data_IF_948330015729
#
_entry.id   IF_948330015729
#
_cell.length_a   1.000
_cell.length_b   1.000
_cell.length_c   1.000
_cell.angle_alpha   90.00
_cell.angle_beta   90.00
_cell.angle_gamma   90.00
#
_symmetry.space_group_name_H-M   'P 1'
#
loop_
_entity.id
_entity.type
_entity.pdbx_description
1 polymer ?
#
# COMPACT_ATOMS: atom_id res chain seq x y z
N UNK A 1 -10.91 -3.74 19.34
CA UNK A 1 -9.97 -3.66 17.84
C UNK A 1 -8.78 -3.54 18.01
N UNK A 2 -8.60 -4.46 16.74
CA UNK A 2 -6.70 -4.38 16.81
C UNK A 2 -6.26 -3.09 16.40
N UNK A 3 -4.50 -3.63 16.66
CA UNK A 3 -3.56 -2.62 16.15
C UNK A 3 -3.62 -1.66 15.25
N UNK A 4 -3.83 -2.76 13.93
CA UNK A 4 -4.32 -2.64 12.38
C UNK A 4 -5.32 -1.84 12.33
N UNK A 5 -6.68 -2.04 12.89
CA UNK A 5 -7.53 -1.60 12.76
C UNK A 5 -7.64 0.33 13.34
N UNK A 6 -6.94 0.20 14.09
CA UNK A 6 -6.55 1.36 15.36
C UNK A 6 -5.92 2.64 14.25
N UNK A 7 -4.78 1.72 13.24
CA UNK A 7 -3.63 2.58 12.69
C UNK A 7 -4.86 3.07 11.34
N UNK A 8 -6.05 2.13 10.96
CA UNK A 8 -6.60 2.29 9.40
C UNK A 8 -7.31 3.78 10.23
N UNK A 9 -8.12 3.34 10.77
CA UNK A 9 -9.15 4.40 11.51
C UNK A 9 -8.45 6.00 11.51
N UNK A 10 -7.11 5.87 11.99
CA UNK A 10 -6.45 7.02 12.27
C UNK A 10 -6.32 7.49 10.76
N UNK A 11 -5.96 6.84 10.14
CA UNK A 11 -5.15 7.33 8.49
C UNK A 11 -6.77 7.94 8.05
N UNK A 12 -8.03 7.28 8.56
CA UNK A 12 -9.33 7.58 7.69
C UNK A 12 -9.82 9.09 8.02
N UNK A 13 -9.40 8.87 9.56
CA UNK A 13 -9.72 10.42 10.17
C UNK A 13 -8.83 11.71 9.95
N UNK A 14 -7.66 11.56 9.75
CA UNK A 14 -6.87 12.67 9.09
C UNK A 14 -7.39 13.58 8.15
N UNK A 15 -7.24 14.49 8.59
CA UNK A 15 -7.80 16.15 7.55
C UNK A 15 -7.42 15.75 6.21
N UNK A 16 -6.09 15.58 5.84
CA UNK A 16 -5.62 15.10 4.30
C UNK A 16 -6.51 13.87 3.94
N UNK A 17 -6.91 13.13 4.52
CA UNK A 17 -7.80 11.77 4.05
C UNK A 17 -9.11 12.13 3.77
N UNK A 18 -9.65 12.91 4.22
CA UNK A 18 -10.89 12.87 4.80
C UNK A 18 -12.11 12.66 3.56
N UNK A 19 -11.55 13.82 2.78
CA UNK A 19 -12.39 13.43 1.04
C UNK A 19 -12.89 12.22 0.92
N UNK A 20 -11.43 11.56 0.92
CA UNK A 20 -11.61 9.85 0.77
C UNK A 20 -12.58 9.35 1.36
N UNK A 21 -12.58 9.33 2.76
CA UNK A 21 -13.55 8.78 3.54
C UNK A 21 -14.72 9.45 3.49
N UNK A 22 -14.79 10.45 3.21
CA UNK A 22 -16.29 10.68 2.90
C UNK A 22 -17.17 10.21 1.42
N UNK A 23 -16.14 10.15 0.79
CA UNK A 23 -16.84 9.05 -0.66
C UNK A 23 -16.86 7.65 -0.20
N UNK A 24 -16.51 6.97 0.62
CA UNK A 24 -16.72 5.79 0.88
C UNK A 24 -15.09 5.20 1.02
N UNK A 25 -13.88 5.51 0.40
CA UNK A 25 -13.07 5.14 -0.04
C UNK A 25 -11.89 4.55 1.57
N UNK A 26 -11.70 2.98 1.43
CA UNK A 26 -10.46 3.15 2.60
C UNK A 26 -9.52 3.21 1.82
N UNK A 27 -8.56 3.25 3.07
CA UNK A 27 -7.09 3.29 2.66
C UNK A 27 -6.32 1.69 2.11
N UNK A 28 -5.98 2.14 0.76
CA UNK A 28 -5.47 0.27 0.50
C UNK A 28 -3.74 0.23 0.71
N UNK A 29 -3.52 -1.31 1.67
CA UNK A 29 -2.77 -1.38 2.26
C UNK A 29 -2.62 -2.97 2.81
N UNK A 30 -1.73 -3.66 3.12
CA UNK A 30 -1.81 -4.81 3.91
C UNK A 30 -0.73 -4.55 4.62
N UNK A 31 -0.93 -5.15 5.64
CA UNK A 31 0.28 -5.49 6.98
C UNK A 31 -0.39 -6.46 7.82
N UNK A 32 -0.15 -7.83 7.44
CA UNK A 32 -0.49 -8.79 8.29
C UNK A 32 0.62 -8.84 9.13
N UNK A 33 0.73 -8.96 10.41
CA UNK A 33 1.79 -9.53 11.42
C UNK A 33 2.78 -10.46 11.25
N UNK A 34 2.54 -11.69 10.22
CA UNK A 34 3.53 -12.43 10.25
C UNK A 34 4.26 -12.07 8.91
N UNK A 35 4.25 -10.98 8.67
CA UNK A 35 4.60 -10.75 7.39
C UNK A 35 6.49 -10.44 7.16
N UNK A 36 6.93 -10.66 6.37
CA UNK A 36 8.29 -11.21 6.06
C UNK A 36 8.90 -9.89 5.19
N UNK A 37 8.09 -9.97 3.97
CA UNK A 37 8.70 -9.00 2.95
C UNK A 37 7.56 -8.12 2.49
N UNK A 38 7.90 -6.61 2.49
CA UNK A 38 7.06 -5.75 2.15
C UNK A 38 7.47 -5.17 1.28
N UNK A 39 6.74 -5.22 0.51
CA UNK A 39 6.74 -4.27 -0.78
C UNK A 39 6.16 -2.75 -0.99
N UNK A 40 7.18 -1.91 -1.28
CA UNK A 40 6.64 -0.69 -0.98
C UNK A 40 6.65 -0.15 -2.52
N UNK A 41 5.42 0.35 -3.17
CA UNK A 41 5.21 0.98 -4.16
C UNK A 41 5.00 2.06 -4.15
N UNK A 42 4.36 2.96 -5.45
CA UNK A 42 4.00 4.11 -5.68
C UNK A 42 2.82 4.63 -4.53
N UNK A 43 1.47 4.65 -5.47
CA UNK A 43 0.27 4.83 -4.75
C UNK A 43 -0.71 3.80 -5.98
N UNK A 44 -1.96 3.58 -5.37
CA UNK A 44 -2.99 2.97 -6.10
C UNK A 44 -3.26 3.87 -7.62
N UNK A 45 -3.89 3.16 -8.43
CA UNK A 45 -4.41 3.66 -9.77
C UNK A 45 -5.57 3.94 -9.48
N UNK A 46 -6.44 4.58 -9.98
CA UNK A 46 -8.45 4.88 -10.33
C UNK A 46 -8.49 3.38 -10.28
N UNK A 47 -8.25 2.70 -10.78
CA UNK A 47 -8.68 1.04 -10.92
C UNK A 47 -8.62 -0.12 -9.77
N UNK A 48 -6.98 0.36 -9.24
CA UNK A 48 -6.84 -0.39 -8.79
C UNK A 48 -7.25 0.07 -7.06
N UNK A 49 -7.86 1.52 -7.06
CA UNK A 49 -8.71 2.38 -5.50
C UNK A 49 -9.65 1.02 -5.85
N UNK A 50 -10.65 1.37 -6.90
CA UNK A 50 -11.98 0.88 -6.93
C UNK A 50 -12.34 -0.54 -6.68
N UNK A 51 -11.37 -1.19 -7.34
CA UNK A 51 -11.27 -2.99 -6.98
C UNK A 51 -11.04 -3.12 -5.72
N UNK A 52 -9.98 -2.42 -5.27
CA UNK A 52 -9.44 -2.43 -3.63
C UNK A 52 -8.57 -3.41 -3.19
N UNK A 53 -7.54 -3.66 -4.27
CA UNK A 53 -6.90 -4.66 -4.30
C UNK A 53 -5.54 -5.03 -5.01
N UNK A 54 -4.22 -4.67 -4.28
CA UNK A 54 -3.18 -4.20 -5.36
C UNK A 54 -2.50 -5.18 -6.41
N UNK A 55 -2.16 -5.02 -6.91
CA UNK A 55 -1.01 -5.99 -7.94
C UNK A 55 -2.06 -6.74 -8.65
N UNK A 56 -3.30 -6.34 -8.93
CA UNK A 56 -4.13 -7.60 -9.75
C UNK A 56 -4.00 -7.15 -11.10
N UNK A 57 -3.12 -6.54 -11.50
CA UNK A 57 -2.56 -6.44 -12.91
C UNK A 57 -1.87 -7.04 -13.37
N UNK A 58 -1.37 -6.75 -14.76
CA UNK A 58 -0.20 -7.21 -15.44
C UNK A 58 1.00 -6.81 -14.47
N UNK A 59 1.39 -5.38 -13.79
CA UNK A 59 2.69 -5.21 -13.17
C UNK A 59 2.52 -6.18 -11.95
N UNK A 60 1.19 -7.11 -11.53
CA UNK A 60 1.28 -7.73 -10.51
C UNK A 60 1.62 -9.26 -10.97
N UNK A 61 1.36 -9.39 -12.04
CA UNK A 61 1.81 -10.90 -12.68
C UNK A 61 3.65 -10.63 -12.28
N UNK A 62 3.40 -9.54 -13.63
CA UNK A 62 5.09 -9.75 -13.23
C UNK A 62 5.87 -9.74 -11.84
N UNK A 63 5.41 -9.08 -10.68
CA UNK A 63 5.76 -9.13 -9.45
C UNK A 63 6.18 -10.15 -8.64
N UNK A 64 4.84 -11.16 -8.91
CA UNK A 64 4.51 -12.54 -8.37
C UNK A 64 5.27 -12.90 -9.51
N UNK A 65 5.59 -13.60 -10.38
CA UNK A 65 6.62 -14.21 -11.30
C UNK A 65 7.99 -14.03 -11.26
N UNK A 66 8.40 -12.92 -10.67
CA UNK A 66 9.78 -12.36 -10.25
C UNK A 66 9.94 -13.23 -9.04
N UNK A 67 9.25 -12.88 -8.00
CA UNK A 67 9.21 -13.53 -7.00
C UNK A 67 9.09 -14.61 -6.39
N UNK A 68 8.16 -15.80 -7.76
CA UNK A 68 8.27 -17.17 -7.70
C UNK A 68 7.25 -17.15 -6.68
N UNK A 69 5.95 -16.71 -6.52
CA UNK A 69 5.06 -17.06 -5.68
C UNK A 69 3.75 -17.08 -6.55
N UNK A 70 2.67 -17.70 -6.31
CA UNK A 70 1.33 -17.45 -7.24
C UNK A 70 0.23 -16.51 -6.40
N UNK A 71 -1.20 -16.48 -7.08
CA UNK A 71 -1.90 -15.30 -6.24
C UNK A 71 -1.79 -15.67 -5.13
N UNK A 72 -2.67 -16.80 -4.60
CA UNK A 72 -3.04 -17.23 -3.18
C UNK A 72 -2.22 -16.77 -2.35
N UNK A 73 -0.35 -17.49 -2.81
CA UNK A 73 0.31 -17.15 -1.59
C UNK A 73 0.59 -15.46 -1.81
N UNK A 74 0.65 -14.79 -2.52
CA UNK A 74 0.86 -13.19 -2.00
C UNK A 74 -0.43 -12.70 -1.26
N UNK A 75 -1.25 -13.20 -1.81
CA UNK A 75 -2.32 -12.26 -0.89
C UNK A 75 -2.99 -12.99 0.15
N UNK A 76 -2.62 -14.34 0.01
CA UNK A 76 -3.68 -14.99 1.48
C UNK A 76 -2.29 -15.49 2.52
N UNK A 77 -1.31 -15.82 2.15
CA UNK A 77 0.10 -16.83 3.38
C UNK A 77 0.12 -15.38 4.19
N UNK A 78 -0.15 -14.34 4.24
CA UNK A 78 0.09 -13.68 5.60
C UNK A 78 1.43 -13.17 5.29
N UNK A 79 2.04 -13.43 4.09
CA UNK A 79 4.23 -13.54 3.96
C UNK A 79 4.46 -11.88 2.92
N UNK A 80 3.43 -11.33 2.99
CA UNK A 80 3.59 -10.30 2.24
C UNK A 80 3.04 -9.33 2.49
N UNK A 81 3.71 -8.07 3.17
CA UNK A 81 3.04 -6.74 3.24
C UNK A 81 2.91 -6.02 2.25
N UNK A 82 2.00 -4.95 1.90
CA UNK A 82 2.19 -4.46 0.65
C UNK A 82 1.61 -2.58 1.15
N UNK A 83 2.46 -1.55 1.47
CA UNK A 83 2.71 -0.66 1.89
C UNK A 83 3.09 0.39 1.06
N UNK A 84 1.89 1.19 0.33
CA UNK A 84 2.57 1.53 -1.20
C UNK A 84 3.22 3.18 0.03
N UNK A 85 3.62 3.90 -0.96
CA UNK A 85 4.22 5.31 -0.63
C UNK A 85 2.69 6.61 -0.69
N UNK A 86 1.57 6.15 -0.95
CA UNK A 86 0.41 6.48 -0.73
C UNK A 86 -0.64 5.28 -0.73
N UNK A 87 -1.48 5.66 0.45
CA UNK A 87 -2.73 4.09 0.64
C UNK A 87 -4.03 4.57 -0.49
N UNK A 88 -3.89 5.93 -1.16
CA UNK A 88 -5.06 6.51 -1.82
C UNK A 88 -4.68 6.91 -3.27
N UNK A 89 -5.45 6.28 -4.59
CA UNK A 89 -5.22 7.02 -5.49
C UNK A 89 -5.15 9.15 -5.29
N UNK A 90 -4.08 9.22 -5.78
CA UNK A 90 -3.98 10.89 -5.37
C UNK A 90 -4.29 11.21 -6.92
N UNK A 91 -4.84 10.98 -8.07
CA UNK A 91 -5.37 11.78 -8.81
C UNK A 91 -4.92 11.92 -10.15
N UNK A 92 -5.59 12.37 -11.64
CA UNK A 92 -4.70 12.49 -12.66
C UNK A 92 -3.94 13.71 -12.49
N UNK A 93 -2.81 13.62 -13.31
CA UNK A 93 -2.18 15.33 -14.09
C UNK A 93 -2.14 14.91 -15.57
N UNK A 94 -1.32 16.02 -15.84
CA UNK A 94 -1.56 16.35 -16.91
C UNK A 94 -0.98 15.05 -18.18
N UNK A 95 0.03 14.61 -17.68
CA UNK A 95 0.67 13.45 -18.23
C UNK A 95 0.66 11.78 -17.12
N UNK A 96 -0.27 11.85 -16.75
CA UNK A 96 -0.71 10.46 -16.01
C UNK A 96 -1.29 10.58 -14.80
N UNK A 97 -1.17 9.65 -13.96
CA UNK A 97 -1.39 10.17 -12.55
C UNK A 97 -0.64 10.99 -11.81
N UNK A 98 -0.79 11.23 -10.27
CA UNK A 98 0.11 12.34 -9.95
C UNK A 98 0.83 11.68 -9.29
N UNK A 99 2.11 12.13 -8.46
CA UNK A 99 2.86 10.87 -7.61
C UNK A 99 1.99 10.93 -6.26
N UNK A 100 2.73 9.95 -5.06
CA UNK A 100 2.12 9.90 -3.98
C UNK A 100 1.88 11.09 -3.40
N UNK A 101 1.12 11.30 -2.40
CA UNK A 101 0.95 12.81 -1.83
C UNK A 101 2.17 13.01 -1.13
N UNK A 102 2.84 14.20 -0.81
CA UNK A 102 4.32 14.35 -0.01
C UNK A 102 4.11 14.32 1.28
N UNK A 103 4.48 13.42 2.18
CA UNK A 103 4.52 13.33 3.61
C UNK A 103 3.74 12.26 4.18
N UNK A 104 2.97 11.51 3.13
CA UNK A 104 2.13 10.46 3.73
C UNK A 104 2.89 9.13 4.05
N UNK A 105 3.70 8.67 3.33
CA UNK A 105 4.86 7.58 3.78
C UNK A 105 5.47 7.82 4.75
N UNK A 106 5.75 9.09 5.04
CA UNK A 106 6.96 9.27 6.48
C UNK A 106 5.60 9.65 7.45
N UNK A 107 4.81 10.03 7.37
CA UNK A 107 3.37 10.10 8.31
C UNK A 107 2.90 8.58 9.23
N UNK A 108 2.89 7.81 8.30
CA UNK A 108 2.35 6.32 7.88
C UNK A 108 2.71 4.96 8.58
N UNK A 109 3.70 4.69 7.83
CA UNK A 109 4.74 3.79 7.39
C UNK A 109 5.60 3.65 8.55
N UNK A 110 5.87 4.19 9.23
CA UNK A 110 6.50 3.50 10.56
C UNK A 110 5.82 2.96 11.80
N UNK A 111 4.50 3.66 11.56
CA UNK A 111 3.43 3.17 12.77
C UNK A 111 2.98 1.56 12.18
N UNK A 112 2.98 1.86 10.75
CA UNK A 112 2.28 0.40 10.44
C UNK A 112 3.39 -0.41 10.02
N UNK A 113 5.24 -0.95 9.99
CA UNK A 113 5.66 -1.46 10.11
C UNK A 113 6.02 -1.85 11.43
N UNK A 114 5.81 -0.92 12.63
CA UNK A 114 6.49 -1.25 14.07
C UNK A 114 5.34 -2.50 14.09
N UNK A 115 4.25 -3.07 13.39
CA UNK A 115 2.97 -4.31 13.72
C UNK A 115 3.56 -5.18 13.13
N UNK A 116 4.87 -4.89 12.05
CA UNK A 116 5.48 -6.17 11.22
C UNK A 116 6.53 -6.79 11.82
N UNK A 117 7.02 -7.33 13.14
CA UNK A 117 8.18 -7.52 13.57
C UNK A 117 8.85 -8.71 12.94
N UNK A 118 8.38 -9.00 11.94
CA UNK A 118 9.50 -10.45 11.02
C UNK A 118 9.63 -9.83 9.78
N UNK A 119 9.69 -8.69 9.44
CA UNK A 119 9.85 -8.11 8.14
C UNK A 119 11.55 -8.29 8.00
N UNK A 120 12.06 -9.02 7.36
CA UNK A 120 13.42 -8.84 6.87
C UNK A 120 13.58 -8.52 5.50
N UNK A 121 12.94 -8.42 4.72
CA UNK A 121 13.13 -7.59 3.42
C UNK A 121 12.39 -6.30 2.85
N UNK A 122 12.60 -5.53 2.15
CA UNK A 122 11.90 -4.71 1.70
C UNK A 122 12.18 -4.04 0.46
N UNK A 123 11.37 -4.34 -0.73
CA UNK A 123 11.59 -4.38 -1.74
C UNK A 123 11.10 -2.71 -2.58
N UNK A 124 11.59 -2.32 -2.90
CA UNK A 124 11.19 -0.53 -3.54
C UNK A 124 10.68 -0.78 -4.72
N UNK A 125 9.64 -0.49 -5.44
CA UNK A 125 9.35 -0.66 -6.77
C UNK A 125 8.45 0.77 -7.20
N UNK A 126 9.13 1.37 -8.31
CA UNK A 126 9.20 2.52 -8.44
C UNK A 126 10.17 3.81 -8.52
N UNK A 127 9.77 4.83 -9.37
CA UNK A 127 10.87 6.06 -9.21
C UNK A 127 11.04 6.46 -7.63
N UNK A 128 9.39 6.56 -6.91
CA UNK A 128 9.24 7.92 -5.92
C UNK A 128 9.90 6.60 -4.34
N UNK A 129 9.22 5.58 -4.83
CA UNK A 129 9.90 4.82 -3.59
C UNK A 129 11.37 4.80 -3.50
N UNK A 130 12.06 4.32 -4.03
CA UNK A 130 13.79 4.67 -4.38
C UNK A 130 14.36 5.59 -4.42
N UNK A 131 13.38 7.02 -4.72
CA UNK A 131 13.99 7.82 -4.06
C UNK A 131 14.04 8.34 -2.63
N UNK A 132 13.32 7.54 -1.48
CA UNK A 132 13.51 7.87 -0.36
C UNK A 132 14.66 7.26 0.61
#
# INVERSE_FOLDING_TARGET
>A
MSQIERIKQAIMADPQNVSYTERGIEPLFAAPKTARINIIGQAPGLKTQEAGLYWKDKSGDRLRDWLGVDEDTFYNSGYFAVLPMDFYFPGHGKSGDLPPRAGFAEKWHAETLALMPDIELIILVGKYAQED
#
